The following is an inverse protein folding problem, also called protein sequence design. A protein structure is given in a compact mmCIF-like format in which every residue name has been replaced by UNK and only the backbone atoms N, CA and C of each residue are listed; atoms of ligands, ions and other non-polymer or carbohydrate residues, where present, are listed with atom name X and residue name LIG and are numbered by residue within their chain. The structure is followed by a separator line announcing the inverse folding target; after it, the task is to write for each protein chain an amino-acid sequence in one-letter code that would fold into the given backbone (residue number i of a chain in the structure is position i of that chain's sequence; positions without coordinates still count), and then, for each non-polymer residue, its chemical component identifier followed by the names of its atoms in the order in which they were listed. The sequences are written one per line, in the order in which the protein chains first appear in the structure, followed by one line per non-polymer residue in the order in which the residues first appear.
data_IF_517456951338
#
_entry.id   IF_517456951338
#
_cell.length_a   1.000
_cell.length_b   1.000
_cell.length_c   1.000
_cell.angle_alpha   90.00
_cell.angle_beta   90.00
_cell.angle_gamma   90.00
#
_symmetry.space_group_name_H-M   'P 1'
#
loop_
_entity.id
_entity.type
_entity.pdbx_description
1 polymer ?
#
# COMPACT_ATOMS: atom_id res chain seq x y z
N UNK A 1 4.42 -12.57 0.37
CA UNK A 1 3.92 -12.51 -0.73
C UNK A 1 3.99 -13.96 -2.12
N UNK A 2 5.57 -13.85 -2.32
CA UNK A 2 5.20 -15.33 -2.75
C UNK A 2 4.94 -16.65 -2.31
N UNK A 3 5.20 -16.59 -0.92
CA UNK A 3 4.56 -17.86 -0.52
C UNK A 3 3.18 -18.31 -0.56
N UNK A 4 2.44 -17.49 -0.83
CA UNK A 4 1.06 -17.51 -0.85
C UNK A 4 1.01 -17.80 -3.02
N UNK A 5 1.60 -17.19 -3.39
CA UNK A 5 1.81 -17.52 -4.76
C UNK A 5 1.24 -19.36 -5.42
N UNK A 6 0.35 -19.42 -6.15
CA UNK A 6 0.57 -20.85 -6.48
C UNK A 6 1.38 -21.03 -8.02
N UNK A 7 1.37 -19.99 -8.43
CA UNK A 7 2.61 -19.87 -9.84
C UNK A 7 4.50 -20.31 -9.49
N UNK A 8 4.57 -19.92 -7.97
CA UNK A 8 6.36 -19.64 -7.60
C UNK A 8 6.39 -21.35 -7.23
N UNK A 9 6.73 -22.29 -7.73
CA UNK A 9 7.22 -23.40 -6.17
C UNK A 9 8.33 -22.51 -5.57
N UNK A 10 8.18 -23.25 -4.57
CA UNK A 10 9.50 -23.18 -3.59
C UNK A 10 10.75 -22.36 -4.04
N UNK A 11 12.04 -23.32 -5.11
CA UNK A 11 12.44 -23.44 -5.11
C UNK A 11 13.33 -22.19 -6.47
N UNK A 12 11.67 -21.74 -7.02
CA UNK A 12 12.02 -20.61 -8.02
C UNK A 12 11.63 -19.14 -7.33
N UNK A 13 11.24 -19.05 -5.96
CA UNK A 13 11.16 -18.03 -5.39
C UNK A 13 12.16 -17.20 -5.41
N UNK A 14 12.30 -16.33 -5.98
CA UNK A 14 13.80 -14.96 -5.33
C UNK A 14 13.39 -14.56 -4.30
N UNK A 15 15.41 -14.39 -4.14
CA UNK A 15 15.85 -14.18 -3.55
C UNK A 15 16.21 -12.53 -2.52
N UNK A 16 16.27 -11.92 -3.19
CA UNK A 16 16.16 -11.03 -2.77
C UNK A 16 16.02 -9.37 -4.45
N UNK A 17 16.23 -8.14 -4.08
CA UNK A 17 15.60 -7.16 -5.41
C UNK A 17 16.72 -7.63 -6.55
N UNK A 18 18.12 -7.54 -6.14
CA UNK A 18 19.20 -7.76 -7.33
C UNK A 18 18.41 -8.89 -7.81
N UNK A 19 17.87 -10.23 -7.30
CA UNK A 19 17.40 -11.55 -8.54
C UNK A 19 16.39 -11.57 -8.46
N UNK A 20 15.31 -10.51 -8.76
CA UNK A 20 14.11 -10.53 -9.09
C UNK A 20 14.34 -9.38 -10.07
N UNK A 21 15.24 -7.83 -10.49
CA UNK A 21 15.69 -7.07 -11.14
C UNK A 21 16.26 -8.22 -12.67
N UNK A 22 17.50 -9.03 -12.53
CA UNK A 22 18.08 -9.48 -13.12
C UNK A 22 17.08 -11.04 -13.61
N UNK A 23 16.60 -11.38 -12.65
CA UNK A 23 15.72 -13.24 -13.18
C UNK A 23 14.11 -12.63 -14.11
N UNK A 24 13.47 -11.62 -13.82
CA UNK A 24 12.36 -11.42 -14.32
C UNK A 24 12.19 -10.72 -15.74
N UNK A 25 13.55 -9.76 -16.06
CA UNK A 25 13.78 -10.08 -17.67
C UNK A 25 13.62 -11.02 -18.33
N UNK A 26 14.95 -11.55 -17.82
CA UNK A 26 14.88 -13.04 -18.54
C UNK A 26 13.87 -14.08 -18.33
N UNK A 27 13.22 -14.35 -17.58
CA UNK A 27 12.37 -15.15 -17.35
C UNK A 27 10.64 -14.67 -17.80
N UNK A 28 10.57 -13.21 -18.50
CA UNK A 28 9.52 -13.08 -18.53
C UNK A 28 9.32 -12.31 -19.66
N UNK A 29 10.56 -11.54 -20.06
CA UNK A 29 10.35 -10.21 -20.71
C UNK A 29 10.96 -8.98 -19.76
N UNK A 30 11.29 -7.89 -20.49
CA UNK A 30 11.56 -6.55 -19.80
C UNK A 30 10.66 -5.76 -19.25
N UNK A 31 9.47 -5.46 -20.50
CA UNK A 31 7.96 -5.02 -19.85
C UNK A 31 7.22 -5.82 -18.43
N UNK A 32 7.87 -7.01 -18.35
CA UNK A 32 6.97 -7.72 -17.15
C UNK A 32 7.62 -6.85 -15.83
N UNK A 33 8.15 -5.75 -15.63
CA UNK A 33 8.56 -4.96 -14.22
C UNK A 33 7.54 -4.29 -14.69
N UNK A 34 6.63 -3.52 -15.44
CA UNK A 34 5.17 -3.01 -15.33
C UNK A 34 4.06 -3.84 -15.42
N UNK A 35 4.04 -4.57 -14.82
CA UNK A 35 2.91 -6.06 -14.74
C UNK A 35 1.96 -5.42 -14.03
N UNK A 36 0.57 -5.26 -14.24
CA UNK A 36 -0.19 -4.43 -13.50
C UNK A 36 -0.02 -3.39 -13.00
N UNK A 37 0.50 -2.16 -14.36
CA UNK A 37 0.85 -0.95 -13.85
C UNK A 37 -0.61 -0.48 -14.35
N UNK A 38 -0.83 -1.00 -15.43
CA UNK A 38 -2.21 -0.22 -15.60
C UNK A 38 -3.48 0.10 -14.40
N UNK A 39 -3.64 -0.73 -13.57
CA UNK A 39 -4.48 -0.45 -12.76
C UNK A 39 -3.92 1.05 -11.72
N UNK A 40 -2.37 0.95 -11.82
CA UNK A 40 -1.69 2.40 -10.95
C UNK A 40 -2.50 3.49 -11.56
N UNK A 41 -2.22 3.28 -12.97
CA UNK A 41 -2.89 4.64 -13.88
C UNK A 41 -4.30 4.93 -13.62
N UNK A 42 -5.27 4.13 -13.68
CA UNK A 42 -6.95 3.87 -13.33
C UNK A 42 -6.83 4.83 -12.25
N UNK A 43 -6.21 4.00 -11.40
CA UNK A 43 -6.39 4.25 -9.83
C UNK A 43 -6.75 5.49 -9.60
N UNK A 44 -5.75 6.64 -10.16
CA UNK A 44 -5.62 7.74 -10.00
C UNK A 44 -6.62 8.77 -10.01
N UNK A 45 -7.18 8.44 -11.05
CA UNK A 45 -8.93 9.27 -11.35
C UNK A 45 -9.72 9.42 -10.42
N UNK A 46 -10.16 7.65 -10.17
CA UNK A 46 -11.20 7.09 -9.07
C UNK A 46 -11.25 7.96 -7.88
N UNK A 47 -9.52 7.58 -7.41
CA UNK A 47 -9.26 8.25 -5.63
C UNK A 47 -9.36 9.83 -5.91
N UNK A 48 -8.87 10.48 -7.01
CA UNK A 48 -9.12 11.96 -7.01
C UNK A 48 -10.60 11.99 -6.67
N UNK A 49 -10.94 12.11 -7.56
CA UNK A 49 -13.14 12.16 -7.59
C UNK A 49 -13.33 12.11 -6.25
N UNK A 50 -12.91 10.92 -5.61
CA UNK A 50 -13.48 10.38 -4.44
C UNK A 50 -12.84 11.44 -3.02
N UNK A 51 -11.70 11.57 -3.02
CA UNK A 51 -11.09 12.41 -2.18
C UNK A 51 -12.16 14.12 -2.31
N UNK A 52 -12.01 14.94 -3.96
CA UNK A 52 -12.63 15.57 -3.54
C UNK A 52 -14.19 15.58 -3.25
N UNK A 53 -14.69 14.70 -3.77
CA UNK A 53 -16.12 14.65 -3.14
C UNK A 53 -16.03 14.33 -1.24
N UNK A 54 -15.36 13.37 -0.81
CA UNK A 54 -15.90 13.08 0.50
C UNK A 54 -14.69 13.88 1.78
N UNK A 55 -13.67 14.54 1.24
CA UNK A 55 -12.35 14.67 2.27
C UNK A 55 -13.26 15.25 3.40
N UNK A 56 -13.46 16.63 2.43
CA UNK A 56 -14.00 17.97 3.14
C UNK A 56 -15.33 17.54 4.10
N UNK A 57 -16.05 16.93 3.75
CA UNK A 57 -17.39 16.12 4.32
C UNK A 57 -17.21 15.26 5.47
N UNK A 58 -16.12 14.50 5.71
CA UNK A 58 -15.17 13.73 6.68
C UNK A 58 -14.29 14.68 7.76
N UNK A 59 -14.00 15.94 7.43
CA UNK A 59 -13.33 16.58 8.30
C UNK A 59 -14.36 17.49 9.00
N UNK A 60 -15.15 17.86 8.50
CA UNK A 60 -16.32 18.91 8.72
C UNK A 60 -17.00 18.04 9.77
N UNK A 61 -17.48 16.20 9.28
CA UNK A 61 -17.63 15.61 10.70
C UNK A 61 -17.08 15.36 11.44
N UNK A 62 -15.96 15.05 11.61
CA UNK A 62 -15.15 15.00 12.44
C UNK A 62 -14.23 15.78 13.41
N UNK A 63 -13.84 16.91 12.47
CA UNK A 63 -13.08 17.89 12.94
C UNK A 63 -13.50 19.27 13.51
N UNK A 64 -14.82 19.54 13.09
CA UNK A 64 -15.51 20.62 13.08
C UNK A 64 -16.05 21.08 14.91
N UNK A 65 -15.70 22.46 15.05
CA UNK A 65 -14.99 22.60 16.69
C UNK A 65 -14.10 22.11 17.26
N UNK A 66 -12.95 21.64 17.37
CA UNK A 66 -12.01 20.79 18.06
C UNK A 66 -10.72 22.17 17.63
N UNK A 67 -10.65 22.65 18.53
CA UNK A 67 -9.01 23.37 18.97
C UNK A 67 -7.90 22.39 18.89
N UNK A 68 -7.04 22.30 17.86
CA UNK A 68 -5.58 21.10 18.22
C UNK A 68 -5.18 21.62 19.08
N UNK A 69 -4.95 23.17 19.53
CA UNK A 69 -3.64 23.57 20.80
C UNK A 69 -4.28 23.28 21.82
N UNK A 70 -5.59 22.87 21.93
CA UNK A 70 -6.47 23.23 23.28
C UNK A 70 -6.53 21.42 23.74
N UNK A 71 -7.04 20.76 22.55
CA UNK A 71 -7.48 19.82 22.63
C UNK A 71 -6.58 18.48 21.94
N UNK A 72 -5.74 17.93 21.90
CA UNK A 72 -4.78 17.43 21.33
C UNK A 72 -5.17 16.21 20.79
N UNK A 73 -5.56 15.26 22.12
CA UNK A 73 -5.58 13.96 21.79
C UNK A 73 -7.00 13.53 21.14
N UNK A 74 -8.20 14.39 21.19
CA UNK A 74 -9.44 14.72 20.22
C UNK A 74 -9.33 14.95 19.37
N UNK A 75 -8.58 16.39 18.88
CA UNK A 75 -8.05 16.04 17.70
C UNK A 75 -7.17 14.79 16.62
N UNK A 76 -6.43 14.52 17.20
CA UNK A 76 -5.79 13.37 16.79
C UNK A 76 -7.07 12.11 16.56
N UNK A 77 -7.75 11.76 17.51
CA UNK A 77 -8.61 10.62 17.35
C UNK A 77 -9.05 10.83 16.42
N UNK A 78 -10.13 11.87 16.13
CA UNK A 78 -11.24 12.65 15.01
C UNK A 78 -10.26 12.80 13.76
N UNK A 79 -8.88 12.97 13.54
CA UNK A 79 -8.18 13.23 12.53
C UNK A 79 -7.86 11.85 11.84
N UNK A 80 -7.57 10.62 12.96
CA UNK A 80 -7.42 9.02 12.74
C UNK A 80 -9.14 8.65 11.81
N UNK A 81 -9.93 9.34 12.74
CA UNK A 81 -11.31 8.78 12.45
C UNK A 81 -12.02 9.31 11.15
N UNK A 82 -11.41 11.16 10.33
CA UNK A 82 -12.02 11.40 9.32
C UNK A 82 -10.89 10.28 8.43
N UNK A 83 -9.43 10.07 8.59
CA UNK A 83 -8.50 9.79 7.61
C UNK A 83 -8.71 8.12 7.81
N UNK A 84 -9.55 7.85 8.14
CA UNK A 84 -9.65 6.11 8.46
C UNK A 84 -11.10 6.12 6.90
N UNK A 85 -12.39 6.74 8.11
CA UNK A 85 -13.36 6.77 7.26
C UNK A 85 -13.44 7.18 5.76
N UNK A 86 -12.76 8.19 5.47
CA UNK A 86 -12.12 8.84 3.85
C UNK A 86 -11.42 7.54 3.32
N UNK A 87 -10.80 7.05 3.79
CA UNK A 87 -9.49 5.92 3.45
C UNK A 87 -10.60 4.77 3.21
N UNK A 88 -11.74 4.89 3.90
CA UNK A 88 -12.33 3.14 3.76
C UNK A 88 -13.56 3.20 2.70
N UNK A 89 -13.63 5.08 2.66
CA UNK A 89 -14.86 4.94 1.59
C UNK A 89 -14.06 4.89 -0.02
N UNK A 90 -12.83 5.03 0.15
CA UNK A 90 -11.97 5.67 -1.49
C UNK A 90 -12.07 4.22 -1.68
N UNK A 91 -11.87 2.82 -0.61
CA UNK A 91 -11.09 1.79 -1.08
C UNK A 91 -12.29 1.02 -1.84
N UNK A 92 -13.87 1.54 -1.12
CA UNK A 92 -15.07 0.85 -1.15
C UNK A 92 -15.28 0.87 -2.87
N UNK A 93 -14.88 1.60 -3.61
CA UNK A 93 -14.57 1.82 -5.28
C UNK A 93 -13.34 1.27 -5.45
N UNK A 94 -12.14 2.04 -5.05
CA UNK A 94 -10.89 1.27 -5.64
C UNK A 94 -10.36 0.33 -5.30
N UNK A 95 -10.39 -0.66 -4.57
CA UNK A 95 -10.27 -1.82 -4.17
C UNK A 95 -10.21 -3.20 -4.96
N UNK A 96 -11.17 -2.80 -6.21
CA UNK A 96 -10.66 -4.08 -6.81
C UNK A 96 -9.56 -3.47 -7.67
N UNK A 97 -9.54 -2.74 -8.28
CA UNK A 97 -7.67 -2.13 -8.80
C UNK A 97 -6.85 -2.36 -8.38
N UNK A 98 -6.95 -1.86 -6.60
CA UNK A 98 -5.58 -2.70 -5.87
C UNK A 98 -5.15 -3.84 -5.56
N UNK A 99 -6.31 -4.82 -5.93
CA UNK A 99 -6.11 -6.26 -5.82
C UNK A 99 -5.96 -7.00 -7.27
N UNK A 100 -6.43 -6.62 -8.39
CA UNK A 100 -5.96 -7.00 -9.04
C UNK A 100 -4.70 -6.08 -9.82
N UNK A 101 -3.95 -5.39 -9.46
CA UNK A 101 -2.78 -4.64 -9.52
C UNK A 101 -2.26 -5.80 -8.89
N UNK A 102 -2.33 -5.75 -7.58
CA UNK A 102 -1.26 -7.06 -6.53
C UNK A 102 -1.16 -8.49 -7.77
N UNK A 103 -2.50 -8.75 -7.81
CA UNK A 103 -2.24 -10.18 -8.71
C UNK A 103 -1.86 -10.65 -9.52
N UNK A 104 -1.45 -9.71 -10.81
CA UNK A 104 -1.24 -9.39 -11.95
C UNK A 104 0.49 -8.84 -11.62
N UNK A 105 1.33 -8.52 -10.58
CA UNK A 105 2.37 -8.15 -10.18
C UNK A 105 2.97 -9.64 -9.63
N UNK A 106 2.12 -10.52 -9.25
CA UNK A 106 2.55 -11.70 -8.86
C UNK A 106 2.58 -12.63 -9.49
N UNK A 107 1.87 -12.57 -10.79
CA UNK A 107 1.65 -13.91 -12.06
C UNK A 107 2.87 -13.48 -12.56
N UNK A 108 3.97 -14.64 -12.49
CA UNK A 108 5.15 -15.05 -13.03
C UNK A 108 5.15 -15.51 -14.34
N UNK A 109 3.79 -16.03 -15.13
CA UNK A 109 3.43 -16.76 -15.98
C UNK A 109 3.70 -16.07 -17.10
N UNK A 110 4.51 -16.98 -18.37
CA UNK A 110 4.96 -16.27 -19.54
C UNK A 110 3.71 -17.22 -20.81
N UNK A 111 3.43 -15.98 -21.36
CA UNK A 111 2.22 -16.50 -22.44
C UNK A 111 1.00 -17.31 -21.81
N UNK A 112 0.61 -18.63 -22.64
CA UNK A 112 -0.34 -19.64 -21.66
C UNK A 112 -0.30 -20.29 -20.61
N UNK A 113 0.70 -20.09 -19.95
CA UNK A 113 0.97 -20.24 -18.27
C UNK A 113 0.13 -18.73 -17.42
N UNK A 114 0.09 -17.58 -18.17
CA UNK A 114 -0.31 -17.07 -16.99
C UNK A 114 -1.84 -17.43 -16.35
N UNK A 115 -1.80 -16.92 -15.06
CA UNK A 115 -3.14 -16.85 -14.14
C UNK A 115 -3.97 -15.71 -14.87
N UNK A 116 -3.68 -14.93 -15.31
CA UNK A 116 -4.20 -13.56 -15.85
C UNK A 116 -4.07 -12.90 -17.06
N UNK A 117 -4.80 -12.37 -18.11
CA UNK A 117 -4.02 -12.16 -19.31
C UNK A 117 -3.68 -10.37 -18.93
N UNK A 118 -4.49 -9.41 -18.28
CA UNK A 118 -5.06 -8.47 -18.10
C UNK A 118 -5.56 -7.81 -16.87
N UNK A 119 -5.86 -6.41 -16.20
CA UNK A 119 -6.70 -5.79 -15.49
C UNK A 119 -8.02 -6.59 -15.31
N UNK A 120 -8.84 -6.65 -16.36
CA UNK A 120 -9.75 -6.68 -17.05
C UNK A 120 -10.45 -8.59 -16.97
N UNK A 121 -9.24 -9.28 -17.34
CA UNK A 121 -9.63 -10.79 -17.25
C UNK A 121 -9.35 -11.11 -15.61
N UNK A 122 -8.55 -10.87 -14.83
CA UNK A 122 -8.25 -10.70 -13.30
C UNK A 122 -9.40 -10.41 -12.29
N UNK A 123 -9.99 -9.57 -12.90
CA UNK A 123 -11.47 -8.82 -12.62
C UNK A 123 -12.62 -9.65 -12.81
N UNK A 124 -12.79 -10.31 -13.99
CA UNK A 124 -13.98 -10.99 -14.25
C UNK A 124 -13.48 -12.47 -14.06
N UNK A 125 -12.72 -13.20 -13.40
CA UNK A 125 -11.76 -14.34 -13.59
C UNK A 125 -12.12 -14.65 -11.61
N UNK A 126 -11.88 -14.00 -11.29
CA UNK A 126 -12.13 -13.58 -9.89
C UNK A 126 -13.66 -13.44 -9.06
N UNK A 127 -14.25 -12.70 -9.82
CA UNK A 127 -15.75 -11.99 -9.52
C UNK A 127 -16.66 -13.99 -10.18
N UNK A 128 -15.90 -14.38 -10.89
CA UNK A 128 -16.58 -15.50 -11.24
C UNK A 128 -16.49 -16.97 -10.49
N UNK A 129 -15.14 -16.96 -10.23
CA UNK A 129 -14.71 -17.84 -8.73
C UNK A 129 -15.30 -17.47 -7.42
N UNK A 130 -15.17 -16.43 -6.90
CA UNK A 130 -15.68 -15.99 -5.31
C UNK A 130 -16.47 -15.09 -5.62
N UNK A 131 -17.18 -14.79 -6.42
CA UNK A 131 -18.06 -13.32 -6.29
C UNK A 131 -17.21 -12.15 -5.88
N UNK A 132 -18.53 -11.16 -6.11
CA UNK A 132 -17.58 -9.79 -6.12
C UNK A 132 -17.19 -9.58 -4.80
N UNK A 133 -17.50 -10.36 -3.52
CA UNK A 133 -16.50 -10.26 -2.25
C UNK A 133 -15.39 -10.80 -2.13
N UNK A 134 -15.13 -11.08 -3.32
CA UNK A 134 -13.38 -12.15 -3.64
C UNK A 134 -12.56 -11.16 -3.84
N UNK A 135 -13.03 -10.17 -4.65
CA UNK A 135 -12.22 -8.81 -4.90
C UNK A 135 -11.64 -8.00 -3.46
N UNK A 136 -12.72 -7.97 -2.69
CA UNK A 136 -12.74 -7.23 -1.27
C UNK A 136 -11.77 -8.16 -0.34
N UNK A 137 -11.26 -9.34 -0.92
CA UNK A 137 -10.47 -9.70 0.31
C UNK A 137 -9.34 -9.00 0.96
N UNK A 138 -9.14 -8.78 1.96
CA UNK A 138 -8.23 -8.37 2.98
C UNK A 138 -8.82 -6.45 3.30
N UNK A 139 -10.00 -5.89 2.98
CA UNK A 139 -10.59 -4.70 3.03
C UNK A 139 -10.19 -4.53 4.32
N UNK A 140 -11.06 -5.11 5.63
CA UNK A 140 -10.80 -4.32 6.87
C UNK A 140 -9.14 -4.16 7.45
N UNK A 141 -8.33 -5.28 6.97
CA UNK A 141 -6.73 -4.70 7.74
C UNK A 141 -6.08 -4.01 6.77
N UNK A 142 -6.52 -3.22 5.88
CA UNK A 142 -6.22 -2.19 4.63
C UNK A 142 -6.66 -0.93 5.36
N UNK A 143 -7.80 -0.87 5.83
CA UNK A 143 -8.33 -0.03 6.61
C UNK A 143 -7.57 0.22 7.88
N UNK A 144 -7.54 -0.54 8.97
CA UNK A 144 -6.51 -0.95 9.98
C UNK A 144 -4.88 -0.68 9.49
N UNK A 145 -4.68 -0.73 8.51
CA UNK A 145 -3.13 -0.67 8.24
C UNK A 145 -2.85 0.94 7.56
N UNK A 146 -4.30 1.96 7.56
CA UNK A 146 -4.50 3.16 6.89
C UNK A 146 -4.31 4.07 8.33
N UNK A 147 -4.97 3.51 9.39
CA UNK A 147 -5.32 4.09 10.69
C UNK A 147 -3.91 4.22 11.33
N UNK A 148 -2.97 2.84 11.40
CA UNK A 148 -1.97 2.71 12.18
C UNK A 148 -1.09 4.10 11.18
N UNK A 149 -0.77 3.78 9.76
CA UNK A 149 0.22 4.34 9.30
C UNK A 149 0.10 5.84 9.61
N UNK A 150 -1.16 6.66 9.77
CA UNK A 150 -1.73 8.02 9.75
C UNK A 150 -1.58 8.33 11.28
N UNK A 151 -1.58 7.40 12.33
CA UNK A 151 -1.25 7.84 13.98
C UNK A 151 0.59 7.69 13.65
N UNK A 152 0.85 6.59 13.54
CA UNK A 152 2.57 6.52 12.66
C UNK A 152 2.83 7.71 12.49
N UNK A 153 2.38 8.26 11.55
CA UNK A 153 3.07 9.34 10.73
C UNK A 153 2.52 11.02 11.30
N UNK A 154 1.47 11.06 11.94
CA UNK A 154 1.48 12.55 13.04
C UNK A 154 2.08 12.53 13.93
N UNK A 155 2.47 11.59 14.97
CA UNK A 155 2.83 11.38 15.84
C UNK A 155 4.35 11.37 15.89
N UNK A 156 5.18 10.92 14.68
CA UNK A 156 6.66 11.07 14.37
C UNK A 156 6.37 12.47 13.66
N UNK A 157 6.00 13.03 12.70
CA UNK A 157 5.97 14.52 12.33
C UNK A 157 6.12 15.22 13.12
N UNK A 158 4.82 15.65 14.34
CA UNK A 158 4.82 16.24 15.69
C UNK A 158 5.67 16.38 16.23
N UNK A 159 6.24 15.49 16.48
CA UNK A 159 7.98 15.05 17.57
C UNK A 159 8.91 15.81 16.24
N UNK A 160 8.79 15.35 15.03
CA UNK A 160 10.34 15.93 14.04
C UNK A 160 9.95 17.39 14.23
N UNK A 161 8.39 17.99 13.98
CA UNK A 161 8.64 19.53 14.26
C UNK A 161 9.57 19.90 15.52
N UNK A 162 8.89 19.80 16.76
CA UNK A 162 9.17 19.76 17.91
C UNK A 162 10.58 19.66 18.02
N UNK A 163 11.26 18.78 17.73
CA UNK A 163 12.90 18.52 17.57
C UNK A 163 13.55 19.65 17.01
N UNK A 164 12.85 20.11 15.99
CA UNK A 164 13.41 20.88 14.39
C UNK A 164 13.43 21.92 14.23
N UNK A 165 12.00 22.99 14.77
CA UNK A 165 11.74 24.00 14.56
C UNK A 165 11.27 24.54 15.90
N UNK A 166 11.16 24.32 17.35
CA UNK A 166 11.25 24.61 18.33
C UNK A 166 12.55 25.81 19.35
N UNK A 167 13.61 26.00 18.06
CA UNK A 167 14.32 26.76 18.33
C UNK A 167 14.48 28.27 16.79
N UNK A 168 13.39 28.30 16.27
CA UNK A 168 12.92 29.41 15.53
C UNK A 168 13.37 29.01 13.98
N UNK A 169 14.83 28.01 13.99
CA UNK A 169 15.29 27.66 12.77
C UNK A 169 14.15 27.30 11.75
N UNK A 170 14.28 28.19 10.53
CA UNK A 170 13.71 27.04 9.43
C UNK A 170 14.58 26.45 8.66
N UNK A 171 14.04 25.10 8.33
CA UNK A 171 14.60 23.89 8.05
C UNK A 171 15.10 24.60 6.54
N UNK A 172 16.33 23.92 6.25
CA UNK A 172 16.35 23.98 4.65
C UNK A 172 15.48 22.94 3.78
N UNK A 173 15.13 23.42 2.31
CA UNK A 173 14.64 22.30 1.83
C UNK A 173 14.96 20.93 1.82
N UNK A 174 16.07 20.48 2.04
CA UNK A 174 16.81 19.03 2.10
C UNK A 174 16.91 18.63 3.24
N UNK A 175 16.99 19.60 4.31
CA UNK A 175 16.79 18.77 5.66
C UNK A 175 14.79 18.64 6.30
N UNK A 176 14.36 19.54 5.39
CA UNK A 176 12.91 19.40 5.68
C UNK A 176 12.16 18.03 4.75
N UNK A 177 12.85 17.90 3.59
CA UNK A 177 12.86 16.82 2.58
C UNK A 177 13.08 15.61 3.48
N UNK A 178 14.40 15.53 4.03
CA UNK A 178 15.03 14.35 4.70
C UNK A 178 14.18 13.86 6.06
N UNK A 179 13.62 14.68 6.79
CA UNK A 179 12.50 14.61 7.86
C UNK A 179 11.19 13.71 7.68
N UNK A 180 10.91 14.95 6.76
CA UNK A 180 9.72 14.28 5.94
C UNK A 180 9.65 12.23 5.24
N UNK A 181 10.81 12.31 4.45
CA UNK A 181 10.98 11.07 4.02
C UNK A 181 11.35 9.79 5.43
N UNK A 182 11.85 10.56 6.11
CA UNK A 182 11.97 9.50 7.54
C UNK A 182 11.03 9.26 8.29
N UNK A 183 10.06 10.31 8.52
CA UNK A 183 9.08 10.27 8.86
C UNK A 183 8.14 9.30 8.27
N UNK A 184 7.78 9.76 7.24
CA UNK A 184 7.17 8.42 5.84
C UNK A 184 7.86 7.09 5.51
N UNK A 185 8.96 6.76 5.62
CA UNK A 185 9.92 5.59 5.67
C UNK A 185 9.39 4.51 7.76
N UNK A 186 9.79 5.33 8.45
CA UNK A 186 9.19 4.80 9.55
C UNK A 186 7.60 4.31 9.83
N UNK A 187 7.23 5.31 9.25
CA UNK A 187 5.57 4.68 9.20
C UNK A 187 4.88 3.85 8.19
N UNK A 188 5.42 4.09 7.30
CA UNK A 188 5.11 3.01 6.33
C UNK A 188 5.89 1.29 6.89
N UNK A 189 6.51 1.46 7.51
CA UNK A 189 7.64 0.37 8.51
C UNK A 189 6.73 -0.32 8.94
N UNK A 190 6.00 0.93 10.25
CA UNK A 190 5.26 0.24 11.30
C UNK A 190 3.63 -0.11 11.08
N UNK A 191 3.42 -0.11 9.98
CA UNK A 191 1.93 -0.07 8.92
C UNK A 191 2.64 -1.76 8.49
N UNK A 192 3.73 -1.99 8.00
CA UNK A 192 4.23 -3.18 7.22
C UNK A 192 3.13 -4.41 7.36
N UNK A 193 3.22 -4.87 8.54
CA UNK A 193 2.86 -5.89 8.63
C UNK A 193 1.09 -5.99 8.36
N UNK A 194 0.81 -4.93 8.30
CA UNK A 194 -0.63 -4.73 8.12
C UNK A 194 -0.77 -5.05 6.17
N UNK A 195 -0.13 -4.53 5.67
CA UNK A 195 0.32 -4.68 4.50
C UNK A 195 0.71 -6.41 4.06
N UNK A 196 1.24 -6.70 4.68
CA UNK A 196 1.79 -8.01 4.44
C UNK A 196 0.73 -8.82 4.48
N UNK A 197 0.08 -8.75 5.85
CA UNK A 197 -1.32 -9.47 5.86
C UNK A 197 -2.48 -9.49 4.98
N UNK A 198 -2.65 -7.91 4.39
CA UNK A 198 -3.46 -7.62 3.45
C UNK A 198 -3.26 -8.28 2.01
N UNK A 199 -1.64 -7.73 1.27
CA UNK A 199 -1.55 -8.94 0.53
C UNK A 199 -1.50 -10.44 0.38
N UNK A 200 -1.43 -11.04 1.23
CA UNK A 200 -1.57 -12.32 1.79
C UNK A 200 -3.16 -12.76 1.40
N UNK A 201 -4.13 -11.98 1.77
CA UNK A 201 -5.29 -12.13 2.03
C UNK A 201 -5.73 -11.75 0.55
N UNK A 202 -5.51 -11.40 -0.37
CA UNK A 202 -5.19 -10.93 -1.74
C UNK A 202 -5.57 -12.14 -2.72
N UNK A 203 -4.11 -13.04 -2.20
CA UNK A 203 -3.70 -14.19 -2.45
C UNK A 203 -4.79 -14.89 -2.77
N UNK A 204 -5.60 -15.18 -1.64
CA UNK A 204 -6.46 -15.75 -0.99
C UNK A 204 -7.72 -16.30 -3.00
N UNK A 205 -7.76 -15.77 -2.44
CA UNK A 205 -9.16 -15.37 -3.50
C UNK A 205 -8.79 -16.32 -4.99
N UNK A 206 -9.59 -16.85 -5.75
CA UNK A 206 -9.83 -17.77 -6.78
C UNK A 206 -8.70 -18.98 -6.36
N UNK A 207 -8.57 -19.28 -5.41
CA UNK A 207 -7.92 -20.45 -5.03
C UNK A 207 -8.90 -21.78 -4.48
N UNK A 208 -8.99 -22.96 -5.04
CA UNK A 208 -9.58 -24.16 -4.02
C UNK A 208 -9.26 -24.14 -3.37
N UNK A 209 -8.14 -24.25 -2.74
CA UNK A 209 -7.72 -24.51 -1.09
C UNK A 209 -7.88 -23.02 -0.21
N UNK A 210 -8.27 -23.16 1.07
CA UNK A 210 -8.21 -22.23 1.96
C UNK A 210 -7.30 -22.16 2.90
N UNK A 211 -6.10 -21.25 2.57
CA UNK A 211 -5.18 -21.08 3.38
C UNK A 211 -5.52 -20.30 4.37
N UNK A 212 -6.12 -19.34 4.05
CA UNK A 212 -6.71 -18.67 5.53
C UNK A 212 -7.98 -18.42 5.82
N UNK A 213 -8.56 -18.60 7.01
CA UNK A 213 -9.46 -18.48 7.29
C UNK A 213 -10.26 -16.96 7.26
N UNK A 214 -9.54 -16.27 8.29
CA UNK A 214 -9.74 -15.10 8.68
C UNK A 214 -8.35 -13.95 8.34
N UNK A 215 -8.31 -12.61 9.09
CA UNK A 215 -7.43 -12.00 8.49
C UNK A 215 -6.31 -12.16 10.03
N UNK A 216 -6.56 -12.77 11.26
CA UNK A 216 -6.72 -13.18 12.51
C UNK A 216 -5.14 -14.52 11.95
N UNK A 217 -6.36 -15.06 11.56
CA UNK A 217 -5.23 -16.58 11.19
C UNK A 217 -4.46 -16.38 10.03
N UNK A 218 -4.61 -15.73 9.32
CA UNK A 218 -3.18 -14.94 8.05
C UNK A 218 -2.13 -14.47 8.90
N UNK A 219 -2.27 -13.57 10.15
CA UNK A 219 -1.33 -13.19 10.76
C UNK A 219 -0.86 -14.20 12.01
N UNK A 220 -1.17 -14.68 12.26
CA UNK A 220 -1.26 -15.97 13.47
C UNK A 220 -0.01 -17.05 12.16
N UNK A 221 -0.82 -17.26 11.25
CA UNK A 221 0.17 -18.78 10.56
C UNK A 221 1.21 -18.29 9.47
N UNK A 222 1.24 -16.71 9.33
CA UNK A 222 2.42 -16.53 8.88
C UNK A 222 3.62 -15.77 9.80
N UNK A 223 3.19 -15.57 11.40
CA UNK A 223 4.82 -15.62 11.97
C UNK A 223 4.48 -16.68 12.60
N UNK A 224 3.46 -17.96 12.97
CA UNK A 224 3.94 -19.32 12.90
C UNK A 224 4.99 -20.09 12.18
N UNK A 225 4.16 -20.29 11.20
CA UNK A 225 5.19 -20.96 9.84
C UNK A 225 6.33 -20.22 9.07
N UNK A 226 6.59 -18.66 9.30
CA UNK A 226 7.70 -18.10 8.56
C UNK A 226 8.34 -17.42 9.50
N UNK A 227 7.96 -16.71 10.65
CA UNK A 227 8.81 -15.87 11.29
C UNK A 227 8.01 -14.76 11.62
N UNK A 228 8.59 -14.21 12.61
CA UNK A 228 8.29 -12.22 12.78
C UNK A 228 9.02 -11.84 11.69
N UNK A 229 9.98 -11.78 11.12
CA UNK A 229 10.54 -11.40 9.85
C UNK A 229 9.80 -11.41 8.70
N UNK A 230 8.63 -12.05 9.10
CA UNK A 230 8.05 -12.56 6.96
C UNK A 230 6.94 -11.70 7.17
N UNK A 231 6.80 -10.73 8.61
CA UNK A 231 5.68 -9.86 8.33
C UNK A 231 6.48 -8.49 7.37
N UNK A 232 7.59 -8.34 7.16
CA UNK A 232 8.84 -7.28 6.82
C UNK A 232 8.90 -7.84 5.30
N UNK A 233 8.85 -8.66 4.58
CA UNK A 233 9.28 -9.35 3.48
C UNK A 233 8.79 -7.93 2.26
N UNK A 234 10.07 -7.66 1.72
CA UNK A 234 9.31 -6.54 0.60
C UNK A 234 9.59 -4.97 1.52
N UNK A 235 9.84 -4.86 2.57
CA UNK A 235 9.62 -3.53 3.33
C UNK A 235 11.06 -3.03 2.65
N UNK A 236 12.08 -3.39 2.98
CA UNK A 236 13.01 -2.40 1.45
C UNK A 236 12.70 -1.60 0.35
N UNK A 237 12.42 -3.03 -0.24
CA UNK A 237 11.84 -2.77 -1.38
C UNK A 237 10.83 -1.80 -1.37
N UNK A 238 10.17 -2.00 -0.94
CA UNK A 238 8.85 -0.40 -0.45
C UNK A 238 9.42 0.71 -0.28
N UNK A 239 10.15 1.19 0.71
CA UNK A 239 11.25 2.35 0.92
C UNK A 239 11.76 2.75 -0.30
N UNK A 240 12.07 2.01 -0.93
CA UNK A 240 13.13 2.87 -2.28
C UNK A 240 12.05 2.77 -3.36
N UNK A 241 10.68 2.30 -3.21
CA UNK A 241 9.79 2.58 -4.04
C UNK A 241 9.23 4.23 -3.75
N UNK A 242 8.93 4.25 -2.11
CA UNK A 242 8.54 5.51 -1.51
C UNK A 242 9.48 6.69 -2.30
N UNK A 243 10.74 6.21 -1.58
CA UNK A 243 12.09 7.46 -1.91
C UNK A 243 11.97 7.80 -3.75
N UNK A 244 12.27 6.58 -4.35
CA UNK A 244 12.04 6.77 -6.01
C UNK A 244 10.89 7.47 -6.40
N UNK A 245 9.86 7.58 -5.93
CA UNK A 245 8.18 7.85 -6.58
C UNK A 245 8.38 9.87 -5.73
N UNK A 246 9.08 10.06 -4.52
CA UNK A 246 9.03 11.54 -4.18
C UNK A 246 10.02 12.19 -5.18
N UNK A 247 11.53 11.80 -5.59
CA UNK A 247 12.22 11.78 -6.02
C UNK A 247 11.52 12.07 -7.73
N UNK A 248 10.93 11.31 -8.44
CA UNK A 248 10.22 11.96 -9.64
C UNK A 248 8.95 12.52 -10.14
N UNK A 249 8.25 12.82 -8.54
CA UNK A 249 7.86 14.28 -8.41
C UNK A 249 8.53 15.75 -8.31
N UNK A 250 9.55 15.40 -7.14
CA UNK A 250 10.54 16.32 -7.43
C UNK A 250 10.89 16.87 -8.81
N UNK A 251 11.28 16.04 -9.54
CA UNK A 251 12.00 16.18 -10.52
C UNK A 251 11.31 16.91 -12.12
N UNK A 252 9.48 16.02 -11.45
CA UNK A 252 8.90 16.48 -12.82
C UNK A 252 8.35 17.99 -12.19
N UNK A 253 8.15 18.14 -11.14
CA UNK A 253 8.10 19.70 -10.70
C UNK A 253 9.13 20.76 -10.90
N UNK A 254 10.61 20.26 -10.84
CA UNK A 254 11.39 21.49 -11.69
C UNK A 254 11.50 21.19 -13.35
N UNK A 255 11.27 20.38 -13.35
CA UNK A 255 10.69 20.36 -15.03
C UNK A 255 9.74 21.31 -15.45
N UNK A 256 8.32 20.75 -14.71
CA UNK A 256 6.98 22.24 -15.04
C UNK A 256 7.46 23.86 -14.87
N UNK A 257 8.50 23.69 -14.33
CA UNK A 257 9.22 25.24 -13.90
C UNK A 257 9.25 25.97 -15.95
N UNK A 258 9.95 24.56 -16.76
CA UNK A 258 10.42 25.27 -17.80
C UNK A 258 9.70 25.11 -19.46
N UNK A 259 8.04 24.23 -18.25
CA UNK A 259 7.11 24.66 -19.56
C UNK A 259 6.38 25.41 -19.39
#
# INVERSE_FOLDING_TARGET
VQDASKTISAEKRYKGIIDVLVRVPKEQGILSLWRGNLANVLRYFPTQALNFAFKDTYNVLFLKGIDKKKEFWKFFAANLASGGAAGATSLCFVYPLDFARTRLAVDIGKGKSREFQGLWDCLVKVCKSDGPIGLFRGFLVSVQGIIIYRAAYFGMFDTAKYLFTSEGKKLNFFAAWAVAQIVTVSSGTFSYPWDTVRRRMMMQSGRSDVLYKNTLDCAIKIIRNEGMKAMFKGALSNVFRGTGGALVLAIYDEIKKFL
#
